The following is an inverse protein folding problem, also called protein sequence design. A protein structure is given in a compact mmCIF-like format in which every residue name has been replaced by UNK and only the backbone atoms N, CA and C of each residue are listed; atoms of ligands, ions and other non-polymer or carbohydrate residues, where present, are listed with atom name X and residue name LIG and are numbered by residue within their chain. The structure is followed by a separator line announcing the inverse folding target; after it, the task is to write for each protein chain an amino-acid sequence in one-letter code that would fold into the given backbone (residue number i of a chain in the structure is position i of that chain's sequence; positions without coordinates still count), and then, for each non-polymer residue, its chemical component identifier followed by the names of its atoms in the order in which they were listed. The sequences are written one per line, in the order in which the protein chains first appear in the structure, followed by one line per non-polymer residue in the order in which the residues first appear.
data_IF_437143223743
#
_entry.id   IF_437143223743
#
_cell.length_a   1.000
_cell.length_b   1.000
_cell.length_c   1.000
_cell.angle_alpha   90.00
_cell.angle_beta   90.00
_cell.angle_gamma   90.00
#
_symmetry.space_group_name_H-M   'P 1'
#
loop_
_entity.id
_entity.type
_entity.pdbx_description
1 polymer ?
#
# COMPACT_ATOMS: atom_id res chain seq x y z
N UNK A 1 -17.36 -0.05 25.58
CA UNK A 1 -17.45 0.13 24.31
C UNK A 1 -17.00 -1.61 24.29
N UNK A 2 -17.54 -1.66 22.86
CA UNK A 2 -17.34 -3.61 22.23
C UNK A 2 -16.26 -3.01 22.08
N UNK A 3 -15.64 -4.31 22.27
CA UNK A 3 -13.86 -5.36 22.17
C UNK A 3 -13.76 -5.62 20.98
N UNK A 4 -12.57 -5.87 20.12
CA UNK A 4 -11.94 -6.02 18.76
C UNK A 4 -10.79 -6.37 18.34
N UNK A 5 -10.45 -7.95 18.50
CA UNK A 5 -9.46 -8.17 18.11
C UNK A 5 -8.61 -8.34 16.92
N UNK A 6 -7.91 -7.62 16.72
CA UNK A 6 -7.09 -6.89 15.12
C UNK A 6 -5.35 -8.02 15.36
N UNK A 7 -5.87 -9.43 14.31
CA UNK A 7 -4.47 -10.05 13.98
C UNK A 7 -3.93 -9.50 12.64
N UNK A 8 -3.01 -9.32 13.12
CA UNK A 8 -2.11 -8.21 12.15
C UNK A 8 -0.68 -9.32 12.33
N UNK A 9 0.45 -8.82 11.25
CA UNK A 9 1.95 -9.50 11.41
C UNK A 9 2.28 -8.12 11.40
N UNK A 10 1.91 -6.82 10.30
CA UNK A 10 2.86 -5.52 10.69
C UNK A 10 2.06 -4.61 11.96
N UNK A 11 3.01 -4.41 12.51
CA UNK A 11 2.94 -3.46 13.59
C UNK A 11 3.96 -2.37 14.38
N UNK A 12 4.04 -1.52 14.29
CA UNK A 12 4.90 -0.78 15.26
C UNK A 12 5.85 -1.63 15.89
N UNK A 13 7.57 -1.59 15.66
CA UNK A 13 8.24 -0.39 14.90
C UNK A 13 8.63 -1.36 14.16
N UNK A 14 7.53 -1.94 12.89
CA UNK A 14 7.77 -2.03 11.73
C UNK A 14 7.12 -1.23 10.65
N UNK A 15 7.98 -0.76 9.86
CA UNK A 15 7.78 0.29 9.17
C UNK A 15 7.24 -0.06 7.25
N UNK A 16 6.68 0.96 6.67
CA UNK A 16 6.16 0.63 4.97
C UNK A 16 4.98 0.72 5.44
N UNK A 17 4.20 0.58 4.25
CA UNK A 17 2.65 0.84 3.64
C UNK A 17 1.65 -0.40 4.38
N UNK A 18 2.73 -1.16 5.18
CA UNK A 18 1.58 -2.92 5.38
C UNK A 18 0.95 -2.32 7.08
N UNK A 19 1.71 -1.73 7.48
CA UNK A 19 1.58 -0.94 8.86
C UNK A 19 0.37 0.01 9.16
N UNK A 20 0.42 0.79 8.22
CA UNK A 20 -0.32 2.23 8.31
C UNK A 20 -1.85 2.07 8.67
N UNK A 21 -2.50 1.21 7.58
CA UNK A 21 -3.65 1.00 7.72
C UNK A 21 -4.19 0.73 9.15
N UNK A 22 -3.97 -0.23 9.90
CA UNK A 22 -4.77 -0.71 11.04
C UNK A 22 -4.12 0.20 12.20
N UNK A 23 -2.66 0.48 12.33
CA UNK A 23 -2.44 1.42 13.29
C UNK A 23 -2.97 2.58 12.74
N UNK A 24 -3.43 2.99 12.30
CA UNK A 24 -4.57 4.57 12.07
C UNK A 24 -5.53 3.90 12.15
N UNK A 25 -6.42 2.73 11.91
CA UNK A 25 -7.75 2.71 12.04
C UNK A 25 -7.63 2.25 14.31
N UNK A 26 -6.70 1.88 14.57
CA UNK A 26 -6.74 1.44 15.71
C UNK A 26 -7.24 2.56 16.34
N UNK A 27 -5.92 3.58 15.75
CA UNK A 27 -5.99 5.46 16.70
C UNK A 27 -7.33 5.60 16.54
N UNK A 28 -8.00 5.45 15.70
CA UNK A 28 -9.97 6.27 15.66
C UNK A 28 -10.82 5.12 15.94
N UNK A 29 -10.34 3.84 16.29
CA UNK A 29 -11.46 3.09 16.86
C UNK A 29 -12.45 3.58 17.74
N UNK A 30 -11.83 3.53 18.83
CA UNK A 30 -12.50 4.59 20.42
C UNK A 30 -13.37 5.52 19.72
N UNK A 31 -13.46 6.33 18.93
CA UNK A 31 -14.04 7.35 18.42
C UNK A 31 -15.53 6.75 17.74
N UNK A 32 -15.86 5.94 17.58
CA UNK A 32 -16.54 4.65 17.16
C UNK A 32 -17.18 3.69 18.30
N UNK A 33 -16.94 3.41 19.06
CA UNK A 33 -16.89 2.55 20.04
C UNK A 33 -16.61 1.53 20.57
N UNK A 34 -15.25 1.62 19.85
CA UNK A 34 -14.66 0.12 19.86
C UNK A 34 -13.23 0.07 20.39
N UNK A 35 -12.78 -0.65 21.17
CA UNK A 35 -11.89 -1.08 21.93
C UNK A 35 -10.94 -2.00 21.60
N UNK A 36 -10.10 -1.50 20.54
CA UNK A 36 -9.08 -2.55 20.21
C UNK A 36 -8.11 -3.17 20.71
N UNK A 37 -7.84 -4.28 20.26
CA UNK A 37 -6.98 -5.51 21.15
C UNK A 37 -6.19 -6.29 19.98
N UNK A 38 -4.62 -5.64 20.19
CA UNK A 38 -3.89 -5.76 19.04
C UNK A 38 -3.15 -7.55 18.79
N UNK A 39 -3.55 -8.45 18.19
CA UNK A 39 -2.18 -9.64 18.07
C UNK A 39 -1.27 -9.63 17.51
N UNK A 40 0.00 -9.43 17.40
CA UNK A 40 0.85 -9.05 16.39
C UNK A 40 1.99 -10.21 16.89
N UNK A 41 3.24 -10.76 16.16
CA UNK A 41 4.75 -11.38 16.67
C UNK A 41 5.15 -10.44 17.50
N UNK A 42 5.96 -11.04 18.38
CA UNK A 42 6.87 -10.68 19.32
C UNK A 42 8.32 -10.10 18.46
N UNK A 43 8.72 -11.45 17.67
CA UNK A 43 10.02 -10.81 16.79
C UNK A 43 9.97 -11.11 15.36
N UNK A 44 9.21 -10.24 15.11
CA UNK A 44 8.93 -9.96 13.20
C UNK A 44 9.96 -9.85 12.85
N UNK A 45 10.09 -10.35 11.35
CA UNK A 45 11.72 -10.42 10.20
C UNK A 45 11.17 -8.78 10.03
N UNK A 46 11.59 -7.79 10.05
CA UNK A 46 11.08 -6.46 10.16
C UNK A 46 12.12 -6.20 8.44
N UNK A 47 10.94 -5.83 7.21
CA UNK A 47 11.57 -5.03 6.27
C UNK A 47 12.28 -3.54 6.00
N UNK A 48 11.47 -3.00 7.47
CA UNK A 48 11.92 -1.83 7.64
C UNK A 48 11.65 -1.68 8.80
N UNK A 49 12.30 -0.61 9.73
CA UNK A 49 12.19 -0.26 10.67
C UNK A 49 11.89 1.32 10.80
N UNK A 50 11.27 1.69 11.67
CA UNK A 50 10.08 3.08 11.82
C UNK A 50 9.81 3.05 13.31
N UNK A 51 10.63 3.58 13.89
CA UNK A 51 10.51 3.84 15.71
C UNK A 51 9.06 5.06 15.73
N UNK A 52 8.91 6.15 14.86
CA UNK A 52 8.53 6.99 14.89
C UNK A 52 7.26 6.96 14.81
N UNK A 53 6.21 5.78 14.35
CA UNK A 53 5.08 4.90 14.24
C UNK A 53 4.85 4.57 15.90
N UNK A 54 5.71 4.36 16.23
CA UNK A 54 5.21 3.92 17.87
C UNK A 54 4.49 5.21 18.88
N UNK A 55 5.09 6.42 18.55
CA UNK A 55 3.86 7.51 19.15
C UNK A 55 2.47 7.65 18.81
N UNK A 56 2.25 6.88 17.44
CA UNK A 56 0.71 6.99 16.72
C UNK A 56 0.07 5.67 17.55
N UNK A 57 0.90 4.86 18.74
CA UNK A 57 -0.13 3.72 19.65
C UNK A 57 -0.92 4.80 20.25
N UNK A 58 -1.94 4.72 20.11
CA UNK A 58 -2.73 5.03 21.46
C UNK A 58 -2.49 4.44 22.48
N UNK A 59 -2.68 5.64 23.50
CA UNK A 59 -2.33 4.91 25.02
C UNK A 59 -3.19 3.73 25.47
N UNK A 60 -3.24 2.79 25.87
CA UNK A 60 -3.31 2.11 26.84
C UNK A 60 -4.07 0.54 25.93
N UNK A 61 -3.93 0.78 24.75
CA UNK A 61 -4.05 -0.35 23.81
C UNK A 61 -3.66 -1.30 24.05
N UNK A 62 -4.34 -2.44 24.66
CA UNK A 62 -3.74 -3.91 24.62
C UNK A 62 -3.25 -4.41 23.49
N UNK A 63 -2.00 -4.97 23.48
CA UNK A 63 -1.28 -5.43 22.55
C UNK A 63 -0.76 -6.75 23.28
N UNK A 64 -0.93 -7.73 22.56
CA UNK A 64 -1.06 -9.52 22.63
C UNK A 64 0.39 -9.76 21.69
N UNK A 65 1.53 -10.22 21.93
CA UNK A 65 2.79 -10.66 21.64
C UNK A 65 3.30 -11.98 21.94
N UNK A 66 3.45 -12.80 20.68
CA UNK A 66 4.21 -13.84 20.46
C UNK A 66 4.82 -14.32 19.47
N UNK A 67 6.24 -15.00 19.84
CA UNK A 67 7.17 -15.14 19.23
C UNK A 67 6.92 -16.12 18.20
N UNK A 68 7.73 -15.66 16.97
CA UNK A 68 7.55 -16.11 15.77
C UNK A 68 8.67 -17.39 15.50
N UNK A 69 8.27 -18.53 14.62
CA UNK A 69 9.84 -18.74 13.88
C UNK A 69 9.60 -18.98 12.69
N UNK A 70 10.16 -18.31 11.80
CA UNK A 70 9.64 -18.26 10.05
C UNK A 70 10.77 -18.74 9.98
N UNK A 71 10.72 -19.14 8.48
CA UNK A 71 11.44 -20.46 7.91
C UNK A 71 13.20 -19.67 7.36
N UNK A 72 13.06 -18.59 7.68
CA UNK A 72 14.47 -17.36 6.90
C UNK A 72 15.42 -17.97 7.65
N UNK A 73 14.96 -18.78 9.05
CA UNK A 73 16.23 -18.36 10.35
C UNK A 73 16.53 -20.14 9.91
N UNK A 74 15.40 -20.68 9.63
CA UNK A 74 15.94 -22.21 8.99
C UNK A 74 16.88 -22.01 7.92
N UNK A 75 16.65 -21.49 7.05
CA UNK A 75 17.53 -21.23 5.47
C UNK A 75 18.79 -20.49 5.95
N UNK A 76 19.10 -19.36 6.72
CA UNK A 76 20.34 -19.10 7.20
C UNK A 76 21.27 -20.18 7.97
N UNK A 77 20.44 -21.12 8.58
CA UNK A 77 21.25 -22.42 9.57
C UNK A 77 21.99 -23.51 8.15
N UNK A 78 20.85 -23.46 6.95
CA UNK A 78 21.00 -24.70 6.06
C UNK A 78 22.48 -23.54 5.25
N UNK A 79 22.43 -22.41 4.73
CA UNK A 79 22.96 -21.88 3.79
C UNK A 79 24.36 -21.34 4.30
N UNK A 80 24.47 -21.15 5.73
CA UNK A 80 25.97 -20.66 6.04
C UNK A 80 25.99 -19.49 5.72
N UNK A 81 24.92 -18.45 5.40
CA UNK A 81 24.94 -17.09 4.68
C UNK A 81 24.55 -16.24 5.99
N UNK A 82 25.95 -14.93 6.35
CA UNK A 82 25.54 -14.04 7.04
C UNK A 82 24.13 -13.04 7.29
N UNK A 83 23.77 -12.29 8.22
CA UNK A 83 22.53 -11.88 8.02
C UNK A 83 22.43 -10.28 6.83
N UNK A 84 23.71 -10.03 6.72
CA UNK A 84 23.78 -8.82 5.98
C UNK A 84 23.75 -9.18 4.22
N UNK A 85 23.74 -9.95 3.65
CA UNK A 85 23.92 -10.57 1.84
C UNK A 85 22.47 -10.94 1.87
N UNK A 86 21.33 -11.15 2.40
CA UNK A 86 20.06 -10.93 1.95
C UNK A 86 18.84 -10.17 2.55
N UNK A 87 18.70 -9.12 1.63
CA UNK A 87 18.25 -8.39 1.59
C UNK A 87 16.52 -8.43 1.81
N UNK A 88 15.45 -8.45 3.08
CA UNK A 88 14.48 -8.96 3.19
C UNK A 88 13.62 -7.94 1.81
N UNK A 89 12.65 -8.73 1.44
CA UNK A 89 11.95 -8.23 0.03
C UNK A 89 12.53 -8.25 -1.40
N UNK A 90 13.36 -9.61 -1.67
CA UNK A 90 14.09 -10.51 -2.46
C UNK A 90 12.10 -10.86 -3.95
N UNK A 91 11.33 -10.34 -3.21
CA UNK A 91 10.55 -11.09 -4.32
C UNK A 91 9.92 -9.96 -4.86
N UNK A 92 10.06 -8.87 -4.35
CA UNK A 92 9.35 -7.57 -5.48
C UNK A 92 10.47 -6.95 -6.45
N UNK A 93 11.64 -7.58 -5.96
CA UNK A 93 12.93 -7.10 -7.72
C UNK A 93 12.84 -8.30 -8.88
N UNK A 94 12.10 -9.15 -9.05
CA UNK A 94 12.12 -10.03 -10.12
C UNK A 94 11.57 -9.36 -10.99
N UNK A 95 11.74 -8.13 -11.60
CA UNK A 95 11.12 -7.56 -12.59
C UNK A 95 12.06 -7.17 -13.41
N UNK A 96 13.25 -6.54 -13.03
CA UNK A 96 14.47 -5.81 -13.53
C UNK A 96 16.00 -6.42 -13.42
N UNK A 97 16.22 -7.09 -14.16
CA UNK A 97 17.29 -7.88 -14.34
C UNK A 97 17.76 -9.33 -15.07
N UNK A 98 18.13 -9.55 -15.85
CA UNK A 98 18.11 -10.57 -16.84
C UNK A 98 19.52 -11.20 -16.24
N UNK A 99 19.76 -11.91 -14.90
CA UNK A 99 20.26 -12.82 -14.67
C UNK A 99 19.90 -13.89 -14.28
N UNK A 100 20.96 -15.08 -14.70
CA UNK A 100 19.98 -17.02 -14.69
C UNK A 100 20.36 -16.41 -13.14
N UNK A 101 19.29 -16.59 -11.97
CA UNK A 101 19.60 -17.30 -10.77
C UNK A 101 19.98 -18.06 -10.51
N UNK A 102 20.86 -18.48 -9.64
CA UNK A 102 21.77 -19.67 -9.37
C UNK A 102 20.60 -20.74 -8.86
N UNK A 103 21.11 -21.95 -9.66
CA UNK A 103 19.78 -23.31 -9.46
C UNK A 103 19.82 -23.37 -7.80
N UNK A 104 20.59 -22.94 -6.87
CA UNK A 104 19.91 -22.64 -5.27
C UNK A 104 19.18 -21.62 -4.88
N UNK A 105 19.06 -20.94 -5.65
CA UNK A 105 18.01 -19.59 -5.53
C UNK A 105 16.71 -20.01 -6.30
N UNK A 106 16.95 -20.94 -7.33
CA UNK A 106 15.69 -21.34 -7.44
C UNK A 106 14.69 -22.28 -6.82
N UNK A 107 15.49 -23.27 -5.78
CA UNK A 107 15.77 -24.37 -5.12
C UNK A 107 14.82 -24.22 -3.94
N UNK A 108 15.63 -22.82 -3.57
CA UNK A 108 14.88 -22.14 -2.40
C UNK A 108 13.80 -21.86 -2.32
N UNK A 109 13.57 -20.95 -3.88
CA UNK A 109 12.02 -20.51 -3.98
C UNK A 109 11.03 -21.36 -3.93
N UNK A 110 11.72 -22.75 -4.86
CA UNK A 110 10.71 -23.58 -4.84
C UNK A 110 10.37 -24.12 -3.23
N UNK A 111 10.81 -24.39 -2.42
CA UNK A 111 11.08 -24.54 -1.22
C UNK A 111 9.88 -23.91 -0.74
N UNK A 112 10.24 -22.73 -0.28
CA UNK A 112 9.32 -21.56 -0.15
C UNK A 112 7.93 -21.31 -0.38
N UNK A 113 7.65 -21.77 -2.08
CA UNK A 113 6.48 -21.16 -2.27
C UNK A 113 5.64 -22.49 -1.97
N UNK A 114 6.37 -23.66 -1.72
CA UNK A 114 5.55 -25.06 -2.12
C UNK A 114 5.69 -25.72 -0.32
N UNK A 115 5.89 -25.33 0.54
CA UNK A 115 6.21 -25.86 1.93
C UNK A 115 5.64 -25.21 3.01
N UNK A 116 5.60 -23.38 2.99
CA UNK A 116 5.14 -22.53 4.00
C UNK A 116 3.70 -22.22 3.11
N UNK A 117 2.77 -22.67 3.20
CA UNK A 117 1.32 -22.61 2.85
C UNK A 117 0.83 -21.85 3.95
N UNK A 118 0.06 -20.49 3.82
CA UNK A 118 -0.19 -20.06 2.52
C UNK A 118 0.96 -18.69 2.37
N UNK A 119 1.37 -18.95 2.91
CA UNK A 119 3.35 -17.70 3.11
C UNK A 119 4.06 -18.56 4.22
N UNK A 120 5.56 -18.11 4.22
CA UNK A 120 6.30 -17.80 5.22
C UNK A 120 5.89 -17.97 6.71
N UNK A 121 4.71 -17.38 6.69
CA UNK A 121 4.27 -17.48 8.58
C UNK A 121 3.49 -18.26 8.47
N UNK A 122 3.46 -19.17 7.99
CA UNK A 122 2.40 -20.69 8.29
C UNK A 122 2.32 -21.50 9.89
N UNK A 123 3.70 -21.10 9.77
CA UNK A 123 4.16 -22.07 11.62
C UNK A 123 3.80 -21.30 12.30
N UNK A 124 3.37 -20.08 12.51
CA UNK A 124 2.41 -19.23 13.53
C UNK A 124 1.30 -19.41 13.71
N UNK A 125 0.38 -20.25 12.51
CA UNK A 125 -0.98 -20.28 12.53
C UNK A 125 -1.00 -21.11 14.22
N UNK A 126 -0.77 -22.35 13.92
CA UNK A 126 -1.13 -23.34 15.08
C UNK A 126 -1.16 -22.81 16.85
N UNK A 127 0.31 -21.96 17.09
CA UNK A 127 0.90 -21.08 18.04
C UNK A 127 0.24 -20.25 18.37
N UNK A 128 -0.73 -19.78 17.25
CA UNK A 128 -1.35 -18.10 17.79
C UNK A 128 -3.26 -18.71 17.69
N UNK A 129 -3.75 -19.83 17.06
CA UNK A 129 -4.64 -20.35 17.31
C UNK A 129 -4.96 -21.18 19.40
N UNK A 130 -4.03 -21.77 19.14
CA UNK A 130 -4.13 -22.38 20.63
C UNK A 130 -3.57 -21.05 21.70
N UNK A 131 -3.09 -20.01 21.60
CA UNK A 131 -2.82 -19.16 22.37
C UNK A 131 -4.03 -17.95 22.87
N UNK A 132 -4.59 -17.42 21.45
CA UNK A 132 -6.02 -16.88 21.11
C UNK A 132 -7.02 -17.38 21.91
N UNK A 133 -6.80 -18.79 21.57
CA UNK A 133 -8.28 -19.49 22.35
C UNK A 133 -8.11 -19.71 23.95
N UNK A 134 -7.12 -19.70 24.41
CA UNK A 134 -7.17 -19.44 25.49
C UNK A 134 -7.47 -17.95 26.01
N UNK A 135 -7.01 -17.02 25.74
CA UNK A 135 -7.08 -15.52 26.27
C UNK A 135 -8.61 -15.43 25.60
N UNK A 136 -9.09 -15.87 25.39
CA UNK A 136 -10.56 -15.40 24.88
C UNK A 136 -11.16 -16.26 25.96
N UNK A 137 -11.49 -17.15 26.52
CA UNK A 137 -11.62 -17.37 27.40
C UNK A 137 -11.62 -16.81 28.71
N UNK A 138 -10.76 -16.07 28.88
CA UNK A 138 -10.79 -14.97 29.97
C UNK A 138 -11.14 -13.51 29.86
N UNK A 139 -10.96 -13.28 28.38
CA UNK A 139 -11.52 -11.75 28.34
C UNK A 139 -11.71 -12.11 26.96
N UNK A 140 -12.72 -11.74 26.61
CA UNK A 140 -14.23 -12.07 25.80
C UNK A 140 -14.05 -10.62 25.12
N UNK A 141 -14.03 -10.81 23.81
CA UNK A 141 -13.70 -9.51 22.59
C UNK A 141 -15.71 -10.00 21.65
N UNK A 142 -16.09 -8.65 21.33
CA UNK A 142 -17.00 -9.07 20.09
C UNK A 142 -16.94 -9.30 18.78
N UNK A 143 -15.83 -8.99 18.13
CA UNK A 143 -15.41 -9.37 17.26
C UNK A 143 -13.97 -9.14 16.89
N UNK A 144 -13.80 -10.36 15.94
CA UNK A 144 -12.11 -10.67 15.38
C UNK A 144 -11.99 -9.84 13.91
N UNK A 145 -10.74 -9.23 13.47
CA UNK A 145 -10.70 -9.11 12.44
C UNK A 145 -9.20 -9.35 11.98
N UNK A 146 -8.94 -9.98 11.01
CA UNK A 146 -7.38 -10.53 10.22
C UNK A 146 -6.94 -9.48 9.01
N UNK A 147 -6.29 -8.76 9.13
CA UNK A 147 -5.79 -8.28 7.82
C UNK A 147 -4.95 -8.77 6.74
N UNK A 148 -4.37 -9.12 5.97
CA UNK A 148 -3.36 -9.64 4.82
C UNK A 148 -2.90 -8.69 3.86
N UNK A 149 -2.36 -9.09 2.66
CA UNK A 149 -0.78 -10.14 3.23
C UNK A 149 -0.27 -9.76 4.75
N UNK A 150 0.45 -10.68 5.25
CA UNK A 150 0.36 -12.13 5.22
C UNK A 150 -0.72 -12.76 5.29
N UNK A 151 -1.12 -13.48 4.50
CA UNK A 151 -2.49 -14.44 4.62
C UNK A 151 -2.88 -15.22 5.48
N UNK A 152 -1.50 -16.26 6.50
CA UNK A 152 -1.50 -16.50 7.59
C UNK A 152 -2.55 -15.90 8.51
N UNK A 153 -2.57 -14.81 8.22
CA UNK A 153 -3.86 -14.11 9.39
C UNK A 153 -5.21 -14.48 9.50
N UNK A 154 -5.12 -14.50 8.21
CA UNK A 154 -7.04 -15.06 8.04
C UNK A 154 -6.97 -16.37 8.39
N UNK A 155 -6.47 -17.25 8.17
CA UNK A 155 -6.04 -18.37 8.20
C UNK A 155 -5.88 -18.94 9.93
N UNK A 156 -5.43 -17.65 10.73
CA UNK A 156 -5.54 -17.84 12.45
C UNK A 156 -6.48 -17.11 12.77
N UNK A 157 -7.72 -16.16 12.23
CA UNK A 157 -8.58 -16.14 12.71
C UNK A 157 -9.86 -16.75 12.39
N UNK A 158 -9.85 -17.85 11.07
CA UNK A 158 -10.62 -18.52 10.93
C UNK A 158 -11.14 -19.71 11.68
N UNK A 159 -9.66 -20.30 12.52
CA UNK A 159 -9.80 -21.37 13.04
C UNK A 159 -9.93 -20.63 14.66
N UNK A 160 -9.51 -19.54 14.51
CA UNK A 160 -9.91 -18.46 16.19
C UNK A 160 -11.70 -18.57 15.82
N UNK A 161 -12.17 -18.20 14.78
CA UNK A 161 -13.84 -17.73 15.20
C UNK A 161 -14.79 -19.15 14.83
N UNK A 162 -14.37 -19.90 14.19
CA UNK A 162 -14.63 -21.29 14.28
C UNK A 162 -15.09 -22.02 15.70
N UNK A 163 -13.77 -21.78 16.47
CA UNK A 163 -13.95 -22.75 17.69
C UNK A 163 -14.19 -21.38 18.80
N UNK A 164 -14.55 -20.29 18.35
CA UNK A 164 -15.12 -19.49 19.84
C UNK A 164 -16.02 -18.95 19.04
N UNK A 165 -16.83 -19.34 18.15
CA UNK A 165 -18.23 -18.59 17.07
C UNK A 165 -18.67 -17.14 17.35
N UNK A 166 -16.80 -15.99 17.44
CA UNK A 166 -17.08 -14.62 17.43
C UNK A 166 -17.04 -14.40 16.09
N UNK A 167 -18.29 -13.37 15.60
CA UNK A 167 -17.52 -13.32 14.11
C UNK A 167 -16.65 -12.36 14.04
N UNK A 168 -16.22 -12.87 12.66
CA UNK A 168 -15.13 -12.86 12.05
C UNK A 168 -15.23 -11.65 10.93
N UNK A 169 -14.44 -10.13 11.06
CA UNK A 169 -14.01 -9.42 9.47
C UNK A 169 -12.67 -9.87 9.09
N UNK A 170 -12.54 -10.13 7.36
CA UNK A 170 -11.35 -10.28 6.64
C UNK A 170 -10.90 -9.55 5.77
N UNK A 171 -9.98 -8.42 6.52
CA UNK A 171 -9.57 -6.79 5.33
C UNK A 171 -8.35 -7.73 4.47
N UNK A 172 -8.14 -7.57 3.27
CA UNK A 172 -8.11 -8.48 2.16
C UNK A 172 -6.96 -6.60 1.61
N UNK A 173 -6.12 -6.31 1.90
CA UNK A 173 -5.17 -5.33 1.25
C UNK A 173 -4.63 -5.32 -0.19
N UNK A 174 -4.27 -6.78 -0.24
CA UNK A 174 -3.85 -7.08 -1.99
C UNK A 174 -4.93 -8.66 -2.11
N UNK A 175 -5.02 -8.80 -3.46
CA UNK A 175 -5.62 -9.95 -3.79
C UNK A 175 -4.64 -11.43 -3.45
N UNK A 176 -5.09 -12.29 -2.99
CA UNK A 176 -4.63 -13.74 -2.98
C UNK A 176 -3.98 -14.33 -4.06
N UNK A 177 -4.96 -15.02 -4.54
CA UNK A 177 -4.17 -15.87 -6.03
C UNK A 177 -4.36 -15.44 -7.02
N UNK A 178 -4.98 -14.04 -7.38
CA UNK A 178 -4.93 -13.85 -8.47
C UNK A 178 -3.72 -12.24 -8.52
N UNK A 179 -2.94 -12.04 -7.28
CA UNK A 179 -1.60 -10.75 -7.57
C UNK A 179 -0.63 -11.52 -8.56
N UNK A 180 -0.50 -10.33 -9.42
CA UNK A 180 0.23 -10.69 -10.41
C UNK A 180 1.25 -11.19 -9.98
N UNK A 181 1.87 -11.37 -9.31
CA UNK A 181 3.18 -12.22 -9.11
C UNK A 181 3.34 -13.37 -8.55
N UNK A 182 1.78 -14.18 -8.24
CA UNK A 182 1.49 -15.32 -7.85
C UNK A 182 2.05 -16.53 -8.88
N UNK A 183 2.07 -15.59 -10.32
CA UNK A 183 1.92 -17.29 -11.28
C UNK A 183 3.78 -17.27 -11.38
N UNK A 184 4.74 -16.30 -10.89
CA UNK A 184 6.19 -15.90 -11.27
C UNK A 184 6.69 -16.70 -9.48
N UNK A 185 6.01 -17.02 -8.26
CA UNK A 185 6.44 -17.75 -7.58
C UNK A 185 6.55 -19.39 -7.17
N UNK A 186 6.26 -19.82 -8.74
CA UNK A 186 6.57 -21.27 -8.66
C UNK A 186 6.29 -21.95 -7.78
N UNK A 187 5.03 -21.90 -8.31
CA UNK A 187 3.62 -23.20 -7.17
C UNK A 187 3.51 -24.40 -7.80
N UNK A 188 3.83 -25.23 -7.62
CA UNK A 188 3.39 -26.73 -7.91
C UNK A 188 1.47 -26.51 -8.27
N UNK A 189 1.13 -27.51 -9.29
CA UNK A 189 -0.11 -27.28 -9.15
C UNK A 189 -1.27 -27.84 -8.19
N UNK A 190 -0.81 -29.12 -7.64
CA UNK A 190 -1.00 -29.10 -6.21
C UNK A 190 -1.31 -28.12 -4.99
N UNK A 191 -0.30 -27.13 -4.95
CA UNK A 191 -0.16 -25.94 -4.06
C UNK A 191 -0.85 -24.66 -4.62
N UNK A 192 -0.96 -24.56 -6.03
CA UNK A 192 -1.47 -23.33 -6.55
C UNK A 192 -3.10 -23.76 -6.38
N UNK A 193 -3.37 -25.10 -6.66
CA UNK A 193 -4.93 -25.22 -6.07
C UNK A 193 -5.64 -25.33 -4.35
N UNK A 194 -4.69 -25.85 -3.75
CA UNK A 194 -4.28 -25.34 -2.65
C UNK A 194 -4.72 -24.16 -2.27
N UNK A 195 -3.82 -23.24 -2.67
CA UNK A 195 -3.89 -21.74 -2.17
C UNK A 195 -5.43 -21.06 -2.67
N UNK A 196 -6.42 -21.47 -3.88
CA UNK A 196 -7.49 -21.25 -4.31
C UNK A 196 -8.03 -21.67 -3.52
N UNK A 197 -8.38 -23.05 -2.96
CA UNK A 197 -9.19 -23.48 -1.71
C UNK A 197 -9.36 -22.66 -0.60
N UNK A 198 -7.97 -22.02 -0.44
CA UNK A 198 -7.77 -21.50 1.51
C UNK A 198 -8.13 -20.26 0.92
N UNK A 199 -8.04 -19.67 0.44
CA UNK A 199 -8.69 -18.19 -0.39
C UNK A 199 -10.44 -18.36 -0.33
N UNK A 200 -10.53 -19.20 -0.76
CA UNK A 200 -12.03 -19.35 -1.12
C UNK A 200 -12.46 -19.65 0.25
N UNK A 201 -11.82 -20.26 0.89
CA UNK A 201 -12.85 -20.66 2.22
C UNK A 201 -12.66 -19.96 3.13
N UNK A 202 -11.47 -18.62 3.27
CA UNK A 202 -11.62 -17.79 3.96
C UNK A 202 -13.01 -16.85 3.44
N UNK A 203 -12.97 -16.50 2.16
CA UNK A 203 -14.31 -15.45 1.97
C UNK A 203 -15.38 -16.01 2.06
N UNK A 204 -15.62 -17.15 2.14
CA UNK A 204 -16.91 -18.03 2.87
C UNK A 204 -17.47 -17.70 3.68
N UNK A 205 -16.48 -17.87 4.27
CA UNK A 205 -16.41 -18.23 6.05
C UNK A 205 -16.37 -17.24 6.98
N UNK A 206 -15.80 -16.41 6.64
CA UNK A 206 -15.76 -14.42 6.84
C UNK A 206 -17.72 -14.65 7.40
N UNK A 207 -17.76 -13.15 7.91
CA UNK A 207 -18.90 -12.70 8.36
C UNK A 207 -18.97 -11.49 7.56
N UNK A 208 -17.42 -11.11 7.23
CA UNK A 208 -17.57 -9.69 6.49
C UNK A 208 -16.50 -9.41 5.78
N UNK A 209 -16.29 -9.11 4.63
CA UNK A 209 -14.64 -9.18 4.27
C UNK A 209 -14.89 -7.57 3.19
N UNK A 210 -13.58 -7.21 3.81
CA UNK A 210 -13.61 -5.58 3.06
C UNK A 210 -12.03 -5.95 2.44
N UNK A 211 -12.11 -4.77 1.41
CA UNK A 211 -10.94 -4.60 0.63
C UNK A 211 -10.79 -3.04 0.34
N UNK A 212 -9.37 -2.95 -0.25
CA UNK A 212 -9.14 -1.46 -0.72
C UNK A 212 -9.34 -1.03 -1.96
N UNK A 213 -9.81 -1.42 -2.92
CA UNK A 213 -10.24 -1.15 -4.74
C UNK A 213 -11.52 -1.89 -5.12
N UNK A 214 -12.27 -1.61 -6.14
CA UNK A 214 -13.24 -2.06 -6.59
C UNK A 214 -12.81 -3.36 -7.63
N UNK A 215 -11.81 -3.23 -8.07
CA UNK A 215 -11.56 -4.53 -9.32
C UNK A 215 -11.15 -5.12 -7.91
N UNK A 216 -10.52 -5.36 -6.89
CA UNK A 216 -10.31 -6.17 -5.95
C UNK A 216 -11.49 -7.28 -4.94
N UNK A 217 -12.33 -5.84 -5.22
CA UNK A 217 -13.47 -5.95 -4.87
C UNK A 217 -14.31 -7.05 -5.72
N UNK A 218 -14.37 -7.01 -7.09
CA UNK A 218 -15.09 -7.46 -8.04
C UNK A 218 -14.55 -8.94 -7.94
N UNK A 219 -13.28 -9.00 -7.61
CA UNK A 219 -12.55 -10.46 -7.90
C UNK A 219 -13.13 -11.33 -6.67
N UNK A 220 -12.94 -10.77 -5.36
CA UNK A 220 -13.24 -11.57 -4.19
C UNK A 220 -14.64 -11.75 -4.40
N UNK A 221 -15.77 -11.40 -4.46
CA UNK A 221 -17.05 -11.23 -5.24
C UNK A 221 -17.31 -12.16 -5.48
N UNK A 222 -16.74 -12.73 -6.56
CA UNK A 222 -16.85 -14.21 -7.67
C UNK A 222 -16.46 -15.71 -6.90
N UNK A 223 -16.13 -15.40 -5.56
CA UNK A 223 -15.39 -16.84 -4.46
C UNK A 223 -16.31 -16.79 -3.74
N UNK A 224 -18.30 -16.15 -3.61
CA UNK A 224 -18.96 -16.06 -2.82
C UNK A 224 -19.38 -16.04 -1.72
N UNK A 225 -18.86 -14.73 -1.48
CA UNK A 225 -18.52 -14.46 0.38
C UNK A 225 -19.78 -14.18 0.59
N UNK A 226 -20.38 -14.46 2.22
CA UNK A 226 -21.57 -14.60 2.81
C UNK A 226 -22.40 -12.62 2.78
N UNK A 227 -21.49 -11.90 2.39
CA UNK A 227 -22.17 -10.82 2.48
C UNK A 227 -21.35 -9.96 1.02
N UNK A 228 -21.99 -9.00 0.57
CA UNK A 228 -21.23 -8.50 -0.42
C UNK A 228 -20.02 -7.55 0.12
N UNK A 229 -18.81 -7.77 -1.25
CA UNK A 229 -17.39 -7.03 -0.45
C UNK A 229 -17.67 -5.91 -0.25
N UNK A 230 -17.11 -5.30 1.10
CA UNK A 230 -17.13 -3.91 1.05
C UNK A 230 -15.77 -3.17 0.56
N UNK A 231 -15.90 -2.17 0.25
CA UNK A 231 -14.50 -1.30 -0.59
C UNK A 231 -14.15 -0.15 0.58
N UNK A 232 -13.12 -0.38 1.01
CA UNK A 232 -12.81 0.61 2.05
C UNK A 232 -11.48 0.99 1.61
N UNK A 233 -10.90 1.69 1.31
CA UNK A 233 -9.76 2.17 0.19
C UNK A 233 -8.63 2.26 1.83
N UNK A 234 -7.65 2.63 1.01
CA UNK A 234 -6.70 3.20 1.81
C UNK A 234 -6.62 4.47 2.11
N UNK A 235 -5.88 5.39 2.99
CA UNK A 235 -6.10 6.78 2.92
C UNK A 235 -5.07 7.80 3.64
N UNK A 236 -5.51 9.01 4.14
CA UNK A 236 -4.81 9.82 4.52
C UNK A 236 -4.81 9.99 6.38
N UNK A 237 -4.20 10.43 6.72
CA UNK A 237 -4.26 10.92 8.25
C UNK A 237 -3.98 12.34 8.42
N UNK A 238 -5.31 13.20 8.96
CA UNK A 238 -4.88 14.82 8.48
C UNK A 238 -3.96 15.01 9.58
N UNK A 239 -3.31 14.37 10.45
CA UNK A 239 -2.58 14.34 12.04
C UNK A 239 -0.96 14.58 10.79
N UNK A 240 -0.76 13.61 9.85
CA UNK A 240 0.53 13.64 9.44
C UNK A 240 0.84 15.02 8.62
N UNK A 241 -0.19 15.83 8.10
CA UNK A 241 0.07 16.80 7.53
C UNK A 241 -0.10 18.07 8.45
N UNK A 242 1.10 18.88 8.67
CA UNK A 242 0.95 19.98 9.64
C UNK A 242 0.37 21.18 9.25
N UNK A 243 -0.68 21.73 10.28
CA UNK A 243 -1.64 22.89 10.09
C UNK A 243 -0.64 23.74 9.79
N UNK A 244 0.07 24.14 9.29
CA UNK A 244 1.07 25.27 8.48
C UNK A 244 0.91 25.40 6.80
N UNK A 245 1.10 27.20 7.13
CA UNK A 245 0.75 27.65 5.54
C UNK A 245 2.29 27.37 4.87
N UNK A 246 2.34 26.30 3.73
CA UNK A 246 3.33 26.01 3.05
C UNK A 246 3.63 26.53 1.44
N UNK A 247 3.89 28.20 1.57
CA UNK A 247 4.48 28.71 0.43
C UNK A 247 4.78 27.44 -0.77
N UNK A 248 4.26 27.91 -2.10
CA UNK A 248 4.94 27.10 -2.96
C UNK A 248 6.49 27.57 -3.45
N UNK A 249 7.26 26.14 -3.68
CA UNK A 249 8.65 26.08 -4.31
C UNK A 249 8.72 27.48 -4.96
N UNK A 250 9.65 28.51 -5.49
CA UNK A 250 10.04 28.84 -6.81
C UNK A 250 9.83 28.18 -7.84
N UNK A 251 9.44 28.95 -8.69
CA UNK A 251 9.22 28.09 -10.61
C UNK A 251 8.23 26.76 -10.51
N UNK A 252 8.12 26.37 -11.70
CA UNK A 252 7.53 25.46 -12.35
C UNK A 252 7.64 23.98 -11.69
N UNK A 253 7.02 23.37 -11.00
CA UNK A 253 7.96 22.16 -10.10
C UNK A 253 6.79 21.13 -10.78
N UNK A 254 7.56 20.25 -10.83
CA UNK A 254 7.14 18.87 -10.76
C UNK A 254 7.55 18.12 -10.13
N UNK A 255 6.36 17.20 -8.78
CA UNK A 255 7.83 16.55 -7.68
C UNK A 255 6.99 15.10 -8.34
N UNK A 256 7.83 14.01 -7.49
CA UNK A 256 8.06 12.64 -7.64
C UNK A 256 8.47 12.35 -6.19
N UNK A 257 7.75 11.14 -5.58
CA UNK A 257 8.43 11.35 -4.18
C UNK A 257 7.92 9.52 -3.89
N UNK A 258 9.21 8.89 -3.12
CA UNK A 258 9.33 7.61 -3.41
C UNK A 258 10.11 6.72 -4.38
N UNK A 259 9.51 5.15 -4.31
CA UNK A 259 10.27 4.56 -5.55
C UNK A 259 9.73 4.60 -7.13
N UNK A 260 10.61 5.03 -7.93
CA UNK A 260 10.17 5.02 -9.27
C UNK A 260 10.85 4.12 -9.92
N UNK A 261 10.28 3.23 -10.50
CA UNK A 261 10.80 2.04 -11.31
C UNK A 261 10.77 2.14 -12.44
N UNK A 262 11.36 1.82 -13.26
CA UNK A 262 11.38 1.54 -15.28
C UNK A 262 10.10 1.47 -15.08
N UNK A 263 9.55 0.37 -15.16
CA UNK A 263 8.00 0.06 -15.67
C UNK A 263 6.74 1.30 -15.44
N UNK A 264 7.12 2.07 -14.23
CA UNK A 264 6.14 3.45 -14.16
C UNK A 264 6.97 4.41 -15.10
N UNK A 265 7.99 4.58 -15.93
CA UNK A 265 8.78 5.72 -16.85
C UNK A 265 7.38 6.75 -17.66
N UNK A 266 7.12 7.55 -17.45
CA UNK A 266 6.26 8.43 -18.00
C UNK A 266 7.38 9.01 -19.29
N UNK A 267 7.96 8.37 -20.25
CA UNK A 267 8.90 8.54 -21.58
C UNK A 267 8.44 10.06 -21.83
N UNK A 268 7.17 10.22 -22.58
CA UNK A 268 6.04 10.70 -23.00
C UNK A 268 6.14 12.44 -22.51
N UNK A 269 6.41 12.36 -21.13
CA UNK A 269 6.28 13.51 -20.36
C UNK A 269 7.53 14.31 -20.66
N UNK A 270 8.73 13.26 -20.42
CA UNK A 270 10.15 13.93 -20.35
C UNK A 270 10.54 14.20 -21.69
N UNK A 271 9.69 14.07 -23.25
CA UNK A 271 9.91 14.34 -24.06
C UNK A 271 9.31 15.88 -24.11
N UNK A 272 7.75 16.12 -23.87
CA UNK A 272 7.11 17.04 -23.79
C UNK A 272 7.87 18.30 -23.12
N UNK A 273 8.35 17.81 -21.60
CA UNK A 273 9.37 18.94 -21.43
C UNK A 273 10.61 19.21 -21.71
N UNK A 274 11.49 18.33 -22.32
CA UNK A 274 12.66 18.75 -23.34
C UNK A 274 11.97 19.54 -24.15
N UNK A 275 10.87 19.22 -25.12
CA UNK A 275 10.35 20.05 -26.31
C UNK A 275 10.41 21.91 -25.61
N UNK A 276 9.35 21.87 -24.43
CA UNK A 276 8.94 23.04 -24.31
C UNK A 276 10.15 23.74 -23.50
N UNK A 277 11.63 23.52 -24.00
CA UNK A 277 13.07 23.99 -23.01
C UNK A 277 13.50 25.17 -24.09
N UNK A 278 12.73 24.93 -25.46
CA UNK A 278 12.91 25.98 -26.62
C UNK A 278 12.43 27.34 -26.12
N UNK A 279 11.20 27.65 -25.03
CA UNK A 279 11.13 28.58 -24.58
C UNK A 279 12.15 28.67 -23.56
N UNK A 280 12.38 30.01 -23.31
CA UNK A 280 13.50 30.41 -22.53
C UNK A 280 12.99 30.68 -20.74
N UNK A 281 11.55 31.37 -20.54
CA UNK A 281 10.92 31.47 -19.74
C UNK A 281 10.65 30.10 -19.11
N UNK A 282 9.95 29.01 -19.89
CA UNK A 282 9.71 27.54 -19.35
C UNK A 282 10.99 27.09 -18.82
N UNK A 283 12.24 26.89 -19.77
CA UNK A 283 13.71 26.73 -19.08
C UNK A 283 13.68 26.87 -17.91
N UNK A 284 14.06 28.18 -17.78
CA UNK A 284 14.25 28.56 -16.17
C UNK A 284 13.21 28.33 -15.03
N UNK A 285 12.05 28.38 -15.77
CA UNK A 285 10.75 28.20 -14.38
C UNK A 285 10.82 26.70 -13.78
N UNK A 286 11.08 25.58 -15.26
CA UNK A 286 10.99 24.13 -14.79
C UNK A 286 11.83 23.67 -14.07
N UNK A 287 11.48 22.84 -12.75
CA UNK A 287 12.16 22.59 -11.99
C UNK A 287 11.62 20.53 -11.71
N UNK A 288 12.36 19.48 -11.76
CA UNK A 288 11.76 18.04 -11.85
C UNK A 288 12.72 17.80 -10.72
N UNK A 289 11.63 17.70 -9.43
CA UNK A 289 12.29 17.00 -8.15
C UNK A 289 11.75 15.33 -7.84
N UNK A 290 12.64 14.85 -7.87
CA UNK A 290 12.51 13.23 -7.66
C UNK A 290 12.96 12.93 -6.35
N UNK A 291 12.43 12.80 -5.37
CA UNK A 291 12.73 12.21 -3.92
C UNK A 291 12.28 10.89 -3.92
N UNK A 292 13.42 10.10 -3.57
CA UNK A 292 13.54 8.31 -3.21
C UNK A 292 14.81 7.92 -3.99
N UNK A 293 14.11 6.39 -4.11
CA UNK A 293 15.11 5.57 -5.05
C UNK A 293 14.36 5.79 -6.05
N UNK A 294 14.95 6.41 -7.34
CA UNK A 294 14.98 6.35 -8.65
C UNK A 294 15.80 5.78 -9.82
N UNK A 295 14.78 4.58 -10.50
CA UNK A 295 15.63 3.76 -11.58
C UNK A 295 16.48 4.31 -12.41
N UNK A 296 17.67 3.84 -12.72
CA UNK A 296 19.14 4.82 -13.63
C UNK A 296 18.19 5.13 -15.30
N UNK A 297 17.27 4.02 -15.78
CA UNK A 297 16.95 4.47 -17.25
C UNK A 297 15.72 5.57 -17.04
N UNK A 298 15.18 5.82 -15.57
CA UNK A 298 14.34 6.98 -15.92
C UNK A 298 15.07 8.24 -16.27
N UNK A 299 16.14 8.54 -15.23
CA UNK A 299 17.65 9.79 -15.23
C UNK A 299 17.86 9.35 -16.47
N UNK A 300 17.92 8.85 -17.44
CA UNK A 300 18.51 8.66 -18.76
C UNK A 300 17.51 9.23 -19.62
N UNK A 301 16.66 9.22 -19.71
CA UNK A 301 15.30 9.58 -20.00
C UNK A 301 15.45 10.78 -20.64
N UNK A 302 15.12 11.24 -18.79
CA UNK A 302 15.36 12.69 -18.75
C UNK A 302 16.30 13.65 -18.98
N UNK A 303 17.46 12.78 -19.29
CA UNK A 303 18.87 13.29 -19.36
C UNK A 303 19.09 13.78 -20.89
N UNK A 304 18.65 12.16 -21.74
CA UNK A 304 18.00 12.51 -23.35
C UNK A 304 17.44 13.92 -23.74
N UNK A 305 16.38 13.68 -23.10
CA UNK A 305 15.54 15.12 -23.53
C UNK A 305 15.66 15.93 -23.11
N UNK A 306 17.12 16.53 -22.31
CA UNK A 306 17.77 18.01 -22.08
C UNK A 306 17.24 18.34 -21.24
N UNK A 307 16.60 17.92 -20.35
CA UNK A 307 15.89 17.78 -18.65
C UNK A 307 17.23 17.92 -17.47
N UNK A 308 18.51 17.52 -18.11
CA UNK A 308 19.46 17.86 -16.62
C UNK A 308 19.59 18.87 -15.80
N UNK A 309 19.54 19.96 -16.71
CA UNK A 309 20.06 21.02 -15.40
C UNK A 309 18.62 21.33 -15.02
N UNK A 310 17.23 20.68 -15.23
CA UNK A 310 16.23 21.36 -14.31
C UNK A 310 15.96 20.14 -13.24
N UNK A 311 16.88 19.01 -13.26
CA UNK A 311 16.01 17.79 -12.76
C UNK A 311 17.27 18.45 -10.92
N UNK A 312 16.03 17.87 -10.39
CA UNK A 312 16.55 17.92 -8.27
C UNK A 312 15.97 16.67 -8.15
N UNK A 313 17.69 15.79 -7.96
CA UNK A 313 17.25 14.79 -7.36
C UNK A 313 17.79 14.53 -5.91
N UNK A 314 16.85 13.80 -4.87
CA UNK A 314 16.77 14.03 -3.43
C UNK A 314 17.03 12.17 -3.19
N UNK A 315 18.20 12.40 -2.15
CA UNK A 315 17.95 10.27 -1.74
C UNK A 315 16.98 10.23 -0.39
N UNK A 316 16.73 9.37 -0.14
CA UNK A 316 15.70 9.24 1.01
C UNK A 316 15.92 10.40 2.18
N UNK A 317 14.55 10.62 2.07
CA UNK A 317 14.40 12.09 2.99
C UNK A 317 13.10 11.90 3.73
N UNK A 318 13.12 11.96 5.03
CA UNK A 318 12.39 11.66 6.23
C UNK A 318 10.52 12.00 5.85
N UNK A 319 9.78 11.07 6.32
CA UNK A 319 8.36 11.39 6.07
C UNK A 319 7.95 12.61 6.07
N UNK A 320 7.97 13.33 7.30
CA UNK A 320 7.51 14.97 7.44
C UNK A 320 7.91 15.52 6.67
N UNK A 321 9.23 15.51 6.11
CA UNK A 321 9.45 16.24 5.09
C UNK A 321 9.49 16.37 3.54
N UNK A 322 9.01 14.71 3.61
CA UNK A 322 8.68 14.77 2.48
C UNK A 322 7.04 14.96 1.98
N UNK A 323 5.91 15.09 3.23
CA UNK A 323 4.76 16.02 3.21
C UNK A 323 4.94 17.67 2.86
N UNK A 324 6.48 17.77 3.08
CA UNK A 324 6.18 19.44 3.28
C UNK A 324 6.88 19.61 1.15
N UNK A 325 7.63 18.64 1.24
CA UNK A 325 7.54 18.66 -0.23
C UNK A 325 6.77 18.61 -1.31
N UNK A 326 5.65 17.57 -1.18
CA UNK A 326 4.73 17.12 -1.64
C UNK A 326 3.52 19.09 -2.08
N UNK A 327 3.84 19.34 -0.53
CA UNK A 327 2.71 20.65 -0.49
C UNK A 327 3.23 21.99 -0.88
N UNK A 328 5.01 21.89 -1.47
CA UNK A 328 5.36 23.30 -2.18
C UNK A 328 5.53 23.01 -3.90
N UNK A 329 5.38 21.53 -3.92
CA UNK A 329 4.84 21.40 -5.70
C UNK A 329 3.84 22.30 -5.93
N UNK A 330 3.88 22.15 -7.70
CA UNK A 330 3.15 22.94 -8.07
C UNK A 330 2.25 22.00 -8.77
N UNK A 331 2.74 20.57 -9.44
CA UNK A 331 2.62 19.38 -9.53
C UNK A 331 2.98 17.99 -9.04
N UNK A 332 1.96 17.12 -8.90
CA UNK A 332 2.36 16.18 -8.42
C UNK A 332 2.69 15.29 -9.16
N UNK A 333 3.46 14.40 -9.67
CA UNK A 333 3.77 13.67 -10.53
C UNK A 333 3.31 11.85 -9.82
N UNK A 334 1.55 11.46 -10.17
CA UNK A 334 1.54 9.67 -10.01
C UNK A 334 1.88 9.01 -10.85
N UNK A 335 2.75 7.98 -10.59
CA UNK A 335 2.58 6.90 -11.94
C UNK A 335 2.63 5.59 -11.63
N UNK A 336 1.76 4.97 -12.20
CA UNK A 336 1.50 3.34 -11.98
C UNK A 336 1.97 2.22 -12.59
N UNK A 337 1.54 1.15 -12.66
CA UNK A 337 2.10 -0.17 -13.50
C UNK A 337 1.36 0.22 -15.27
N UNK A 338 1.98 -0.25 -16.07
CA UNK A 338 1.65 -0.38 -17.31
C UNK A 338 0.21 -1.19 -18.00
N UNK A 339 0.71 -2.01 -17.36
CA UNK A 339 0.20 -3.78 -17.24
C UNK A 339 -1.58 -3.85 -16.88
N UNK A 340 -2.39 -3.98 -17.96
CA UNK A 340 -3.77 -4.40 -17.52
C UNK A 340 -3.79 -4.42 -15.81
N UNK A 341 -3.07 -5.56 -15.39
CA UNK A 341 -3.42 -6.30 -14.08
C UNK A 341 -3.06 -5.36 -13.00
N UNK A 342 -2.38 -3.66 -12.93
CA UNK A 342 -2.53 -3.06 -12.12
C UNK A 342 -3.41 -2.05 -11.99
N UNK A 343 -4.32 -2.03 -13.03
CA UNK A 343 -5.83 -1.46 -12.85
C UNK A 343 -6.17 -1.51 -11.51
N UNK A 344 -6.27 -2.65 -10.70
CA UNK A 344 -6.43 -2.73 -9.47
C UNK A 344 -5.83 -2.18 -8.67
N UNK A 345 -4.85 -0.99 -8.34
CA UNK A 345 -3.71 -0.93 -7.81
C UNK A 345 -3.97 0.84 -7.50
N UNK A 346 -4.31 1.33 -6.55
CA UNK A 346 -4.03 2.30 -5.79
C UNK A 346 -3.28 3.01 -4.44
N UNK A 347 -2.70 3.07 -5.10
CA UNK A 347 -1.39 3.37 -3.84
C UNK A 347 -1.26 4.01 -2.55
N UNK A 348 -0.37 3.94 -2.33
CA UNK A 348 -0.30 5.16 -1.36
C UNK A 348 -0.13 6.43 -1.15
N UNK A 349 0.71 6.63 -2.49
CA UNK A 349 0.97 8.26 -2.60
C UNK A 349 -0.16 9.05 -3.19
N UNK A 350 -1.49 7.80 -4.03
CA UNK A 350 -2.40 8.89 -4.10
C UNK A 350 -3.00 9.48 -3.19
N UNK A 351 -3.14 8.75 -1.74
CA UNK A 351 -3.84 9.52 -0.57
C UNK A 351 -2.89 11.29 0.27
N UNK A 352 -1.82 10.31 0.02
CA UNK A 352 -0.67 11.80 0.20
C UNK A 352 -0.70 13.04 -0.74
N UNK A 353 -0.64 12.43 -1.67
CA UNK A 353 -1.19 13.66 -2.77
C UNK A 353 -2.64 14.01 -2.65
N UNK A 354 -3.50 14.16 -2.42
CA UNK A 354 -4.52 14.35 -1.95
C UNK A 354 -4.49 15.12 -0.87
N UNK A 355 -3.92 14.56 -0.15
CA UNK A 355 -4.13 15.70 1.53
C UNK A 355 -2.58 16.33 1.36
N UNK A 356 -2.19 16.78 0.17
CA UNK A 356 -1.14 18.08 -0.01
C UNK A 356 -1.60 18.64 -0.84
N UNK A 357 -2.90 18.76 -1.26
CA UNK A 357 -3.80 19.67 -2.58
C UNK A 357 -3.33 20.05 -3.45
N UNK A 358 -2.59 19.11 -3.85
CA UNK A 358 -1.84 19.70 -5.17
C UNK A 358 -2.34 19.09 -6.72
N UNK A 359 -2.30 19.73 -7.67
CA UNK A 359 -2.70 18.55 -9.06
C UNK A 359 -1.76 17.74 -9.04
N UNK A 360 -2.76 16.52 -9.81
CA UNK A 360 -1.60 15.52 -9.55
C UNK A 360 -1.99 15.34 -11.20
N UNK A 361 -0.25 14.94 -11.91
CA UNK A 361 -0.66 14.54 -12.89
C UNK A 361 -0.38 12.90 -13.12
N UNK A 362 -0.97 11.81 -13.58
CA UNK A 362 -1.19 10.38 -13.15
C UNK A 362 -0.69 9.77 -14.40
N UNK A 363 -0.30 8.87 -14.41
CA UNK A 363 0.19 7.99 -15.78
C UNK A 363 -0.47 6.58 -15.32
N UNK A 364 -1.21 6.27 -15.47
CA UNK A 364 -1.29 4.42 -15.62
C UNK A 364 -3.01 3.99 -16.32
N UNK A 365 -2.82 3.30 -16.10
CA UNK A 365 -4.25 2.09 -17.21
C UNK A 365 -5.64 3.12 -16.87
N UNK A 366 -6.16 3.40 -18.06
CA UNK A 366 -7.30 3.94 -18.00
C UNK A 366 -8.84 3.39 -17.27
N UNK A 367 -9.67 3.94 -16.78
CA UNK A 367 -10.59 3.12 -16.11
C UNK A 367 -9.91 2.27 -14.78
N UNK A 368 -8.80 2.51 -14.69
CA UNK A 368 -8.32 1.40 -13.00
C UNK A 368 -8.67 2.08 -11.93
N UNK A 369 -8.96 1.62 -10.91
CA UNK A 369 -9.20 2.33 -9.52
C UNK A 369 -8.10 3.49 -9.43
N UNK A 370 -7.09 3.92 -10.00
CA UNK A 370 -6.60 5.12 -9.32
C UNK A 370 -7.05 6.16 -10.02
N UNK A 371 -7.71 5.93 -11.59
CA UNK A 371 -8.01 6.70 -12.75
C UNK A 371 -9.26 7.11 -11.87
N UNK A 372 -10.32 5.86 -11.78
CA UNK A 372 -12.11 6.70 -10.89
C UNK A 372 -11.55 7.24 -9.96
N UNK A 373 -10.66 7.09 -8.79
CA UNK A 373 -10.50 7.77 -7.29
C UNK A 373 -10.03 9.33 -7.84
N UNK A 374 -9.18 9.52 -8.86
CA UNK A 374 -8.54 11.00 -9.33
C UNK A 374 -9.64 11.61 -10.42
N UNK A 375 -10.47 11.19 -11.36
CA UNK A 375 -11.67 11.71 -11.26
C UNK A 375 -12.61 11.85 -10.34
N UNK A 376 -12.98 11.32 -9.76
CA UNK A 376 -13.95 11.44 -8.39
C UNK A 376 -13.84 12.57 -7.35
N UNK A 377 -12.09 12.41 -7.38
CA UNK A 377 -11.42 13.35 -6.38
C UNK A 377 -11.36 14.84 -7.12
N UNK A 378 -11.24 15.24 -8.17
CA UNK A 378 -10.93 16.03 -9.46
C UNK A 378 -9.61 16.79 -8.28
N UNK A 379 -9.13 15.39 -7.97
CA UNK A 379 -7.59 16.02 -7.58
C UNK A 379 -6.65 16.57 -9.46
N UNK A 380 -6.96 15.92 -10.01
CA UNK A 380 -5.62 15.87 -11.35
C UNK A 380 -6.74 15.13 -12.72
N UNK A 381 -5.78 14.85 -12.83
CA UNK A 381 -6.10 13.60 -14.51
C UNK A 381 -5.12 12.51 -14.41
N UNK A 382 -5.54 11.22 -15.11
CA UNK A 382 -4.67 9.90 -15.23
C UNK A 382 -4.36 10.31 -17.16
N UNK A 383 -3.54 10.04 -17.28
CA UNK A 383 -3.01 9.86 -18.83
C UNK A 383 -2.58 8.23 -18.94
N UNK A 384 -2.63 7.29 -19.92
CA UNK A 384 -2.04 6.58 -20.73
C UNK A 384 -0.52 7.24 -21.34
N UNK A 385 0.48 6.15 -21.32
CA UNK A 385 1.44 6.31 -21.05
C UNK A 385 1.87 7.13 -22.46
N UNK A 386 1.18 6.61 -23.71
CA UNK A 386 1.56 7.28 -24.76
C UNK A 386 0.67 8.35 -25.06
N UNK A 387 -0.22 9.09 -24.70
CA UNK A 387 -0.97 9.95 -24.89
C UNK A 387 -0.23 11.14 -24.82
N UNK A 388 0.25 11.28 -25.87
CA UNK A 388 1.21 12.81 -25.55
C UNK A 388 0.37 14.31 -25.84
N UNK A 389 -1.12 13.90 -26.41
CA UNK A 389 -1.06 15.70 -27.14
C UNK A 389 -2.34 15.66 -25.55
N UNK A 390 -3.07 14.80 -24.87
CA UNK A 390 -3.50 14.76 -23.50
C UNK A 390 -2.37 15.72 -22.76
N UNK A 391 -1.59 14.58 -22.48
CA UNK A 391 -0.35 15.63 -21.44
C UNK A 391 0.34 17.04 -21.85
N UNK A 392 0.28 17.09 -23.20
CA UNK A 392 1.08 18.49 -23.40
C UNK A 392 -0.17 19.59 -23.20
N UNK A 393 -1.17 19.36 -23.55
CA UNK A 393 -2.53 20.28 -23.16
C UNK A 393 -2.26 20.31 -21.86
N UNK A 394 -2.17 19.75 -20.57
CA UNK A 394 -2.31 19.77 -19.85
C UNK A 394 -1.29 20.33 -18.78
N UNK A 395 -0.24 20.33 -19.48
CA UNK A 395 0.77 21.05 -18.63
C UNK A 395 0.72 22.02 -19.04
N UNK A 396 1.00 22.71 -20.46
CA UNK A 396 0.70 23.91 -20.89
C UNK A 396 -0.63 24.64 -20.04
N UNK A 397 -1.78 24.26 -20.03
CA UNK A 397 -2.69 24.47 -18.83
C UNK A 397 -2.35 25.09 -17.38
N UNK A 398 -1.67 24.06 -17.28
CA UNK A 398 -0.82 24.27 -15.87
C UNK A 398 0.19 25.09 -15.74
N UNK A 399 1.19 25.44 -16.49
CA UNK A 399 2.33 25.88 -16.80
C UNK A 399 1.23 27.98 -17.37
N UNK A 400 0.67 27.88 -17.58
CA UNK A 400 -0.65 29.20 -18.26
C UNK A 400 -1.00 29.89 -16.54
N UNK A 401 -1.37 28.91 -15.86
CA UNK A 401 -1.39 29.15 -14.19
C UNK A 401 -0.65 30.03 -13.70
N UNK A 402 0.60 29.00 -13.87
CA UNK A 402 1.64 29.70 -12.90
C UNK A 402 2.12 30.88 -13.88
N UNK A 403 2.37 30.91 -14.89
CA UNK A 403 2.76 32.01 -15.50
C UNK A 403 2.12 33.71 -14.34
N UNK A 404 0.54 33.30 -14.77
CA UNK A 404 -0.37 34.76 -13.77
C UNK A 404 -0.44 34.41 -12.50
N UNK A 405 0.33 33.69 -11.86
CA UNK A 405 0.75 33.53 -10.14
C UNK A 405 -0.45 32.89 -9.57
N UNK A 406 -1.47 32.23 -10.46
CA UNK A 406 -2.68 31.69 -10.08
C UNK A 406 -1.79 30.44 -9.06
N UNK A 407 -3.02 30.14 -7.62
CA UNK A 407 -3.26 29.17 -6.93
C UNK A 407 -3.34 27.96 -7.34
N UNK A 408 -3.04 26.81 -7.93
CA UNK A 408 -3.92 25.67 -7.98
C UNK A 408 -4.79 25.25 -7.27
N UNK A 409 -6.03 25.81 -7.86
CA UNK A 409 -7.47 25.21 -6.76
C UNK A 409 -7.89 23.86 -7.30
N UNK A 410 -7.90 23.05 -5.42
CA UNK A 410 -8.48 21.61 -5.84
C UNK A 410 -9.76 21.77 -5.37
N UNK A 411 -10.84 21.81 -5.86
CA UNK A 411 -11.94 21.67 -5.18
C UNK A 411 -12.08 19.72 -5.18
N UNK A 412 -11.64 19.48 -3.89
CA UNK A 412 -11.52 18.30 -3.74
C UNK A 412 -12.41 17.75 -2.30
N UNK A 413 -13.32 16.89 -2.79
CA UNK A 413 -13.98 16.44 -0.99
C UNK A 413 -13.05 15.06 -1.16
N UNK A 414 -11.75 15.34 -0.26
CA UNK A 414 -11.02 14.31 0.14
C UNK A 414 -11.06 13.68 1.24
N UNK A 415 -11.95 14.31 2.23
CA UNK A 415 -12.25 13.77 3.64
C UNK A 415 -12.99 12.46 3.80
N UNK A 416 -14.05 12.01 2.53
CA UNK A 416 -14.37 10.47 2.43
C UNK A 416 -12.82 9.84 2.67
N UNK A 417 -11.52 10.23 2.05
CA UNK A 417 -10.28 9.15 2.02
C UNK A 417 -9.53 9.87 3.57
N UNK A 418 -10.33 10.37 4.54
CA UNK A 418 -9.19 10.21 5.94
C UNK A 418 -9.32 9.05 6.41
N UNK A 419 -8.31 9.09 7.24
CA UNK A 419 -8.23 7.58 7.93
C UNK A 419 -9.66 7.74 9.18
N UNK A 420 -9.92 8.70 9.39
CA UNK A 420 -10.77 8.95 10.42
C UNK A 420 -12.43 8.26 9.92
N UNK A 421 -12.74 8.67 8.98
CA UNK A 421 -14.12 8.71 8.08
C UNK A 421 -13.53 7.36 7.64
N UNK A 422 -12.59 6.33 7.01
CA UNK A 422 -12.68 4.87 6.97
C UNK A 422 -12.96 4.15 7.94
N UNK A 423 -12.54 4.80 9.27
CA UNK A 423 -12.46 3.89 10.53
C UNK A 423 -13.85 4.12 11.28
N UNK A 424 -14.98 5.35 10.47
CA UNK A 424 -16.14 5.19 10.81
C UNK A 424 -17.31 3.87 9.69
N UNK A 425 -16.36 3.78 8.56
CA UNK A 425 -17.06 2.84 7.73
C UNK A 425 -16.24 1.30 7.83
N UNK A 426 -15.35 1.01 8.58
CA UNK A 426 -14.79 -0.06 9.16
C UNK A 426 -15.81 -0.23 10.57
N UNK A 427 -16.06 0.50 11.43
CA UNK A 427 -16.71 0.83 12.55
C UNK A 427 -18.38 -0.09 12.23
N UNK A 428 -18.81 0.50 10.89
CA UNK A 428 -20.08 0.09 10.54
C UNK A 428 -20.07 -1.33 10.16
N UNK A 429 -18.97 -1.73 9.19
CA UNK A 429 -19.44 -3.27 9.08
C UNK A 429 -19.15 -4.15 10.34
N UNK A 430 -18.38 -3.98 11.59
CA UNK A 430 -18.56 -4.34 12.59
C UNK A 430 -19.82 -4.55 13.33
N UNK A 431 -20.52 -3.10 13.51
CA UNK A 431 -21.48 -3.31 13.58
C UNK A 431 -22.52 -4.28 12.88
N UNK A 432 -22.42 -4.69 11.53
CA UNK A 432 -23.04 -5.40 10.92
C UNK A 432 -23.07 -6.63 11.48
N UNK A 433 -22.15 -7.25 12.01
CA UNK A 433 -21.87 -8.34 12.39
C UNK A 433 -21.84 -8.74 13.42
N UNK A 434 -21.69 -7.80 14.80
CA UNK A 434 -22.34 -8.24 15.92
C UNK A 434 -23.42 -7.82 16.19
N UNK A 435 -23.99 -7.57 15.48
CA UNK A 435 -25.82 -7.38 15.21
C UNK A 435 -26.30 -8.73 15.07
N UNK A 436 -25.62 -9.74 14.81
CA UNK A 436 -26.44 -10.93 14.24
C UNK A 436 -26.61 -11.96 15.49
N UNK A 437 -26.82 -11.74 16.57
CA UNK A 437 -27.30 -12.16 17.42
C UNK A 437 -29.18 -11.93 17.81
#
# INVERSE_FOLDING_TARGET
MRRVLIITYYWPPSGGSGVQRWLKFVKYLRDYGYEPVVYTPLNPELMAKDESLLKEIPEGVEILKREITEPYNLYKIFTGKKSSQVKPGFINNSGSGSGRGSVKEKISLFIRSNFFIPDPKALWISPSVSFLKKYLKESRVDAIVSTGPPHSMHLIARKVARATGIPWLADFRDPWTKMYNFKYLGHSAPVAALHKRLEKSVIQEADAVVTVTNTIASELQELGPKKAVTVITNGFDYADFPDVDVPFEDGFTITYTGLFVHTQNPSVLWRILGERLKNSEFASALKIRLIGNTDSSILEDIRSNGLENNLIKMDYTPHDEVVLWQRRARILLLSGGREPESKGILTGKFFEYLAAGRPVLGFGPKGGDMDVALEESRAGEMFDYENYEGVAKWIDAQYALYTIGAAPVMESEISKYSRKELTGKIAKVLDQICKCE
#
